data_IF_712789744303
#
_entry.id   IF_712789744303
#
_cell.length_a   1.000
_cell.length_b   1.000
_cell.length_c   1.000
_cell.angle_alpha   90.00
_cell.angle_beta   90.00
_cell.angle_gamma   90.00
#
_symmetry.space_group_name_H-M   'P 1'
#
loop_
_entity.id
_entity.type
_entity.pdbx_description
1 polymer ?
#
# COMPACT_ATOMS: atom_id res chain seq x y z
N UNK A 1 -20.07 58.92 14.65
CA UNK A 1 -19.21 58.35 13.75
C UNK A 1 -18.31 57.48 14.35
N UNK A 2 -18.00 56.10 14.15
CA UNK A 2 -17.77 55.47 12.81
C UNK A 2 -17.63 54.16 13.61
N UNK A 3 -18.70 53.08 13.17
CA UNK A 3 -18.89 51.32 13.92
C UNK A 3 -17.56 51.07 12.61
N UNK A 4 -16.79 50.40 13.67
CA UNK A 4 -15.42 49.70 12.73
C UNK A 4 -16.25 48.70 12.53
N UNK A 5 -16.40 48.26 11.67
CA UNK A 5 -16.45 46.48 11.44
C UNK A 5 -15.26 45.91 10.85
N UNK A 6 -15.02 44.86 11.97
CA UNK A 6 -14.16 44.19 12.28
C UNK A 6 -14.66 42.34 11.26
N UNK A 7 -14.65 42.47 10.11
CA UNK A 7 -14.55 41.27 9.19
C UNK A 7 -13.53 40.34 9.31
N UNK A 8 -14.27 39.35 9.69
CA UNK A 8 -13.71 37.95 9.75
C UNK A 8 -13.84 37.07 8.66
N UNK A 9 -12.56 36.92 7.97
CA UNK A 9 -12.33 36.40 6.95
C UNK A 9 -11.94 35.19 7.50
N UNK A 10 -13.53 34.39 7.35
CA UNK A 10 -12.71 32.92 7.50
C UNK A 10 -12.37 31.80 6.43
N UNK A 11 -11.10 31.57 6.51
CA UNK A 11 -10.27 30.39 5.50
C UNK A 11 -10.93 29.36 5.51
N UNK A 12 -11.62 29.02 4.47
CA UNK A 12 -12.15 27.73 4.08
C UNK A 12 -10.97 26.96 3.65
N UNK A 13 -10.56 26.16 4.99
CA UNK A 13 -9.42 25.26 4.49
C UNK A 13 -10.26 24.09 3.68
N UNK A 14 -9.85 24.04 2.71
CA UNK A 14 -10.39 22.55 1.71
C UNK A 14 -9.45 21.51 2.37
N UNK A 15 -10.10 20.56 2.89
CA UNK A 15 -9.39 19.71 3.82
C UNK A 15 -9.49 18.32 2.62
N UNK A 16 -8.65 18.51 1.57
CA UNK A 16 -7.69 17.71 0.55
C UNK A 16 -7.95 16.14 1.84
N UNK A 17 -8.91 15.32 1.60
CA UNK A 17 -8.23 14.08 2.59
C UNK A 17 -7.49 13.46 1.37
N UNK A 18 -6.31 13.45 1.26
CA UNK A 18 -5.74 12.58 0.65
C UNK A 18 -6.16 11.05 0.81
N UNK A 19 -6.87 10.64 -0.24
CA UNK A 19 -6.74 9.00 -0.32
C UNK A 19 -5.89 8.39 -0.26
N UNK A 20 -5.80 7.43 1.06
CA UNK A 20 -4.91 6.82 1.25
C UNK A 20 -4.16 5.68 0.14
N UNK A 21 -5.40 5.38 -0.44
CA UNK A 21 -5.50 4.23 -1.66
C UNK A 21 -5.14 4.46 -2.79
N UNK A 22 -4.13 3.97 -3.75
CA UNK A 22 -4.37 4.95 -5.20
C UNK A 22 -5.82 4.70 -5.57
N UNK A 23 -6.26 4.59 -6.26
CA UNK A 23 -7.02 4.81 -7.53
C UNK A 23 -6.92 3.43 -8.40
N UNK A 24 -8.38 2.97 -8.74
CA UNK A 24 -8.05 1.90 -9.83
C UNK A 24 -7.02 2.57 -11.07
N UNK A 25 -6.22 1.46 -10.75
CA UNK A 25 -5.24 1.54 -12.34
C UNK A 25 -3.99 0.04 -12.08
N UNK A 26 -3.11 0.13 -12.69
CA UNK A 26 -1.80 -0.54 -12.85
C UNK A 26 -0.65 0.54 -12.20
N UNK A 27 0.10 0.16 -11.48
CA UNK A 27 1.09 0.81 -10.62
C UNK A 27 2.73 -0.34 -10.89
N UNK A 28 3.48 0.12 -10.36
CA UNK A 28 5.01 -0.57 -10.52
C UNK A 28 5.54 -0.27 -9.07
N UNK A 29 5.56 -1.19 -8.11
CA UNK A 29 6.44 -1.15 -6.88
C UNK A 29 7.29 -1.98 -6.91
N UNK A 30 8.26 -1.10 -5.87
CA UNK A 30 9.97 -2.26 -5.74
C UNK A 30 9.08 -3.54 -4.33
N UNK A 31 9.95 -4.55 -4.77
CA UNK A 31 9.59 -5.65 -3.99
C UNK A 31 10.61 -4.90 -2.86
N UNK A 32 10.37 -5.39 -1.46
CA UNK A 32 11.42 -5.81 -0.57
C UNK A 32 11.24 -6.51 0.53
N UNK A 33 12.22 -7.42 0.42
CA UNK A 33 12.69 -8.99 1.04
C UNK A 33 12.90 -8.59 3.31
N UNK A 34 11.56 -9.01 3.76
CA UNK A 34 12.01 -8.96 5.50
C UNK A 34 13.25 -9.56 5.79
N UNK A 35 13.39 -10.84 4.84
CA UNK A 35 14.03 -11.03 5.42
C UNK A 35 16.23 -10.75 5.14
N UNK A 36 15.94 -9.89 4.68
CA UNK A 36 17.28 -8.62 3.64
C UNK A 36 16.62 -7.33 3.96
N UNK A 37 16.46 -6.39 4.11
CA UNK A 37 16.03 -5.17 5.14
C UNK A 37 17.07 -4.21 3.78
N UNK A 38 17.92 -4.86 4.21
CA UNK A 38 19.46 -3.78 3.61
C UNK A 38 19.72 -4.21 2.64
N UNK A 39 19.52 -5.17 1.46
CA UNK A 39 19.39 -5.34 0.15
C UNK A 39 19.20 -4.23 -0.88
N UNK A 40 20.05 -4.30 -1.59
CA UNK A 40 19.67 -2.98 -2.64
C UNK A 40 18.37 -3.63 -3.94
N UNK A 41 17.34 -3.33 -3.29
CA UNK A 41 17.24 -4.11 -4.14
C UNK A 41 16.24 -3.45 -5.56
N UNK A 42 16.39 -3.49 -6.62
CA UNK A 42 15.61 -3.23 -8.06
C UNK A 42 14.86 -4.12 -8.42
N UNK A 43 14.44 -4.87 -7.83
CA UNK A 43 13.38 -5.88 -8.76
C UNK A 43 12.07 -5.34 -8.12
N UNK A 44 10.76 -5.54 -9.21
CA UNK A 44 9.88 -4.41 -9.42
C UNK A 44 8.72 -5.59 -9.47
N UNK A 45 7.12 -5.02 -9.30
CA UNK A 45 6.06 -5.93 -8.95
C UNK A 45 5.37 -4.82 -10.29
N UNK A 46 4.18 -5.78 -10.73
CA UNK A 46 2.83 -4.94 -11.42
C UNK A 46 1.98 -4.94 -10.29
N UNK A 47 1.33 -4.14 -9.33
CA UNK A 47 0.23 -3.83 -8.87
C UNK A 47 -0.87 -3.47 -9.27
N UNK A 48 -2.13 -4.04 -9.58
CA UNK A 48 -3.30 -3.86 -10.00
C UNK A 48 -4.18 -3.68 -9.24
N UNK A 49 -4.65 -2.86 -8.90
CA UNK A 49 -5.97 -2.13 -8.12
C UNK A 49 -7.00 -1.99 -9.14
N UNK A 50 -8.14 -2.54 -8.33
CA UNK A 50 -9.69 -1.85 -9.44
C UNK A 50 -10.42 -1.99 -7.80
N UNK A 51 -10.65 -1.11 -7.73
CA UNK A 51 -11.55 -0.94 -5.98
C UNK A 51 -10.42 -0.87 -4.92
N UNK A 52 -11.34 -1.79 -4.08
CA UNK A 52 -10.56 -2.24 -3.03
C UNK A 52 -9.85 -3.58 -3.53
N UNK A 53 -9.39 -4.24 -4.77
CA UNK A 53 -9.36 -5.49 -4.94
C UNK A 53 -7.69 -5.31 -5.47
N UNK A 54 -6.78 -5.90 -5.16
CA UNK A 54 -5.08 -6.06 -5.79
C UNK A 54 -4.46 -7.20 -6.04
N UNK A 55 -3.79 -6.81 -7.11
CA UNK A 55 -3.18 -8.23 -7.56
C UNK A 55 -1.80 -7.73 -7.85
N UNK A 56 -0.69 -8.57 -7.15
CA UNK A 56 0.79 -8.07 -7.44
C UNK A 56 1.19 -9.13 -8.40
N UNK A 57 1.90 -8.70 -8.84
CA UNK A 57 2.34 -9.57 -10.39
C UNK A 57 4.10 -9.07 -10.48
N UNK A 58 4.95 -9.92 -10.37
CA UNK A 58 5.79 -10.51 -10.85
C UNK A 58 6.35 -9.52 -12.43
N UNK A 59 7.54 -8.52 -12.36
CA UNK A 59 7.55 -8.02 -13.84
C UNK A 59 9.14 -8.55 -14.37
N UNK A 60 9.57 -9.69 -13.60
CA UNK A 60 10.85 -10.05 -13.95
C UNK A 60 11.77 -9.80 -12.84
N UNK A 61 13.28 -9.58 -12.91
CA UNK A 61 14.46 -9.58 -12.14
C UNK A 61 15.31 -10.89 -11.41
N UNK A 62 15.59 -11.01 -10.12
CA UNK A 62 16.34 -11.92 -9.66
C UNK A 62 15.66 -12.60 -8.69
N UNK A 63 14.74 -13.35 -8.60
CA UNK A 63 14.00 -13.66 -7.80
C UNK A 63 13.81 -15.72 -8.24
N UNK A 64 14.55 -16.72 -7.62
CA UNK A 64 14.49 -17.67 -7.45
C UNK A 64 13.21 -18.11 -7.51
N UNK A 65 12.93 -19.09 -8.88
CA UNK A 65 11.51 -19.69 -8.81
C UNK A 65 10.01 -18.65 -8.94
N UNK A 66 10.77 -18.05 -9.25
CA UNK A 66 9.57 -16.43 -9.96
C UNK A 66 9.74 -16.55 -11.50
N UNK A 67 8.50 -16.64 -11.67
CA UNK A 67 8.45 -16.74 -13.69
C UNK A 67 7.77 -15.11 -13.61
N UNK A 68 8.19 -14.48 -14.77
CA UNK A 68 7.71 -13.06 -15.40
C UNK A 68 6.13 -13.09 -15.53
N UNK A 69 5.23 -12.49 -14.82
CA UNK A 69 4.08 -12.85 -15.02
C UNK A 69 3.31 -13.58 -13.91
N UNK A 70 3.97 -14.34 -13.07
CA UNK A 70 3.38 -15.03 -11.64
C UNK A 70 2.66 -14.07 -11.03
N UNK A 71 2.03 -14.52 -10.04
CA UNK A 71 1.15 -13.54 -9.12
C UNK A 71 1.97 -14.17 -7.70
N UNK A 72 2.29 -13.27 -7.43
CA UNK A 72 3.08 -12.84 -5.97
C UNK A 72 2.08 -12.43 -5.23
N UNK A 73 0.99 -11.97 -5.34
CA UNK A 73 0.05 -11.71 -4.47
C UNK A 73 -1.46 -11.08 -4.40
N UNK A 74 -2.36 -11.64 -3.99
CA UNK A 74 -4.14 -11.22 -4.90
C UNK A 74 -5.09 -11.30 -3.17
N UNK A 75 -5.79 -10.44 -3.57
CA UNK A 75 -6.45 -10.10 -2.25
C UNK A 75 -7.52 -8.35 -2.34
N UNK A 76 -7.73 -8.25 -1.12
CA UNK A 76 -8.26 -6.67 -0.32
C UNK A 76 -7.49 -6.01 0.03
N UNK A 77 -7.35 -4.81 -0.25
CA UNK A 77 -6.83 -3.67 0.48
C UNK A 77 -7.61 -3.21 1.86
N UNK A 78 -6.29 -3.57 2.69
CA UNK A 78 -7.04 -3.28 4.18
C UNK A 78 -6.03 -2.05 4.87
N UNK A 79 -6.84 -1.15 6.01
CA UNK A 79 -5.86 -1.33 6.48
C UNK A 79 -5.52 -1.53 8.43
N UNK A 80 -4.43 -2.30 8.91
CA UNK A 80 -4.41 -3.07 9.83
C UNK A 80 -4.54 -2.50 10.66
N UNK A 81 -4.85 -3.18 12.20
CA UNK A 81 -4.82 -1.73 13.41
C UNK A 81 -3.30 -1.47 13.90
N UNK A 82 -2.31 -1.86 13.27
CA UNK A 82 -1.46 -0.96 13.12
C UNK A 82 -1.38 0.64 12.54
N UNK A 83 -2.19 0.62 11.45
CA UNK A 83 -2.32 1.78 10.76
C UNK A 83 -1.52 1.40 9.52
N UNK A 84 -0.44 0.25 9.12
CA UNK A 84 -0.15 0.12 7.65
C UNK A 84 -0.97 -0.74 6.92
N UNK A 85 -1.13 -1.05 5.48
CA UNK A 85 -2.14 -1.43 4.38
C UNK A 85 -1.51 -2.47 4.12
N UNK A 86 -2.36 -3.27 4.17
CA UNK A 86 -2.09 -5.11 4.31
C UNK A 86 -2.93 -5.52 3.00
N UNK A 87 -2.25 -6.78 2.31
CA UNK A 87 -3.18 -7.55 1.14
C UNK A 87 -3.60 -8.14 1.94
N UNK A 88 -5.03 -8.66 2.65
CA UNK A 88 -5.84 -9.63 3.56
C UNK A 88 -6.59 -9.71 2.60
N UNK A 89 -7.54 -11.09 2.91
CA UNK A 89 -8.79 -12.24 2.30
C UNK A 89 -9.84 -11.87 3.00
N UNK A 90 -9.93 -11.25 4.46
CA UNK A 90 -11.40 -10.91 4.99
C UNK A 90 -11.03 -9.83 5.75
N UNK A 91 -11.66 -9.23 6.49
CA UNK A 91 -11.80 -7.88 7.27
C UNK A 91 -11.21 -8.65 8.80
N UNK A 92 -11.08 -9.70 9.15
CA UNK A 92 -10.44 -10.23 10.33
C UNK A 92 -9.18 -9.99 9.98
N UNK A 93 -8.64 -9.97 9.09
CA UNK A 93 -7.35 -10.11 8.74
C UNK A 93 -6.36 -8.46 9.64
N UNK A 94 -7.50 -7.33 9.54
CA UNK A 94 -6.98 -6.27 10.23
C UNK A 94 -6.76 -6.19 12.17
N UNK A 95 -7.27 -7.77 12.09
CA UNK A 95 -6.62 -8.14 13.91
C UNK A 95 -5.79 -7.98 13.86
N UNK A 96 -4.95 -9.38 13.14
CA UNK A 96 -4.02 -10.01 13.24
C UNK A 96 -2.82 -9.51 14.16
N UNK A 97 -1.73 -10.18 15.12
CA UNK A 97 -0.67 -9.62 15.93
C UNK A 97 0.07 -9.37 14.80
N UNK A 98 -0.02 -10.31 14.02
CA UNK A 98 1.47 -10.45 12.63
C UNK A 98 0.91 -9.97 11.28
N UNK A 99 1.65 -8.94 10.61
CA UNK A 99 1.59 -8.67 9.38
C UNK A 99 3.23 -8.88 8.82
N UNK A 100 3.28 -8.96 7.29
CA UNK A 100 4.49 -8.82 6.75
C UNK A 100 4.55 -9.49 5.67
N UNK A 101 6.38 -9.70 4.73
CA UNK A 101 6.79 -10.74 4.12
C UNK A 101 6.48 -12.18 4.81
N UNK A 102 7.46 -12.11 5.89
CA UNK A 102 7.78 -13.74 6.25
C UNK A 102 7.02 -13.96 7.80
N UNK A 103 5.56 -13.27 7.97
CA UNK A 103 4.58 -13.89 8.92
C UNK A 103 3.82 -14.65 8.45
N UNK A 104 3.31 -15.91 9.18
CA UNK A 104 1.67 -16.30 8.51
C UNK A 104 0.50 -15.06 8.08
N UNK A 105 0.81 -13.99 8.91
CA UNK A 105 -0.41 -12.73 8.79
C UNK A 105 -0.36 -12.43 6.80
N UNK A 106 -0.80 -11.59 6.72
CA UNK A 106 -1.11 -10.89 5.26
C UNK A 106 0.11 -9.42 4.88
N UNK A 107 0.47 -9.39 3.74
CA UNK A 107 1.93 -8.77 3.27
C UNK A 107 1.35 -7.55 3.48
N UNK A 108 2.30 -7.04 3.64
CA UNK A 108 1.93 -5.02 3.84
C UNK A 108 2.19 -4.94 2.64
N UNK A 109 1.64 -3.92 2.30
CA UNK A 109 1.85 -2.69 1.03
C UNK A 109 1.90 -1.46 1.32
N UNK A 110 3.03 -0.84 0.78
CA UNK A 110 3.42 0.84 0.90
C UNK A 110 2.85 1.32 -0.12
N UNK A 111 1.38 2.00 0.08
CA UNK A 111 1.44 3.32 -1.42
C UNK A 111 2.16 4.02 -1.87
N UNK A 112 2.30 4.99 -0.38
CA UNK A 112 3.19 6.22 -0.03
C UNK A 112 4.84 6.13 -1.01
N UNK A 113 5.25 4.85 -0.47
CA UNK A 113 6.90 4.45 -1.00
C UNK A 113 6.22 3.47 -2.33
N UNK A 114 5.88 2.97 -2.52
CA UNK A 114 5.33 1.81 -3.60
C UNK A 114 6.03 0.96 -3.27
N UNK A 115 6.40 0.20 -2.29
CA UNK A 115 6.93 -0.62 -1.96
C UNK A 115 5.60 -2.47 -1.75
N UNK A 116 5.89 -3.23 -1.85
CA UNK A 116 5.38 -4.35 -1.77
C UNK A 116 6.60 -5.64 -1.00
N UNK A 117 5.91 -6.23 0.43
CA UNK A 117 7.11 -6.77 1.10
C UNK A 117 6.52 -8.05 0.84
N UNK A 118 6.88 -9.01 1.05
CA UNK A 118 7.44 -10.37 0.80
C UNK A 118 9.01 -11.12 1.93
N UNK A 119 8.47 -12.21 1.60
CA UNK A 119 9.78 -13.00 1.87
C UNK A 119 10.52 -13.21 0.91
#
# INVERSE_FOLDING_TARGET
>A
MKQIFFTFVFLLIASFTHSQIPKSGIYFYTIHHAEHPNLKVTTKCRVEINGNKVKVIYVGGNLSNIKKGDILDEGIILKHKSGKWIIGKKQSDTKLEEIGGCTDGPSEINFKKKIYWMC
#
